data_IF_196573372059
#
_entry.id   IF_196573372059
#
_cell.length_a   1.000
_cell.length_b   1.000
_cell.length_c   1.000
_cell.angle_alpha   90.00
_cell.angle_beta   90.00
_cell.angle_gamma   90.00
#
_symmetry.space_group_name_H-M   'P 1'
#
loop_
_entity.id
_entity.type
_entity.pdbx_description
1 polymer ?
#
# COMPACT_ATOMS: atom_id res chain seq x y z
N UNK A 1 -17.52 3.06 2.18
CA UNK A 1 -16.91 4.28 2.37
C UNK A 1 -17.00 4.98 1.28
N UNK A 2 -17.25 6.38 0.97
CA UNK A 2 -16.38 6.92 -0.15
C UNK A 2 -15.32 7.40 -0.55
N UNK A 3 -15.14 7.12 -1.63
CA UNK A 3 -13.77 7.34 -2.02
C UNK A 3 -12.84 8.65 -1.53
N UNK A 4 -13.53 9.60 -1.88
CA UNK A 4 -13.26 11.02 -1.12
C UNK A 4 -12.75 10.68 0.99
N UNK A 5 -13.88 10.06 1.27
CA UNK A 5 -13.55 9.87 2.90
C UNK A 5 -12.16 8.70 3.05
N UNK A 6 -11.98 7.90 2.22
CA UNK A 6 -11.09 7.27 2.01
C UNK A 6 -9.38 7.79 1.93
N UNK A 7 -9.38 9.17 1.32
CA UNK A 7 -8.18 9.44 0.54
C UNK A 7 -8.12 10.81 2.41
N UNK A 8 -9.27 11.36 2.48
CA UNK A 8 -9.13 12.02 3.95
C UNK A 8 -8.52 11.72 5.58
N UNK A 9 -9.03 9.72 5.72
CA UNK A 9 -8.87 9.00 6.21
C UNK A 9 -7.27 8.53 6.19
N UNK A 10 -6.71 8.47 4.92
CA UNK A 10 -5.58 8.25 4.61
C UNK A 10 -4.74 9.81 5.24
N UNK A 11 -4.96 10.53 4.35
CA UNK A 11 -4.22 12.08 5.35
C UNK A 11 -4.17 12.61 6.20
N UNK A 12 -4.95 11.92 7.18
CA UNK A 12 -5.41 11.97 8.34
C UNK A 12 -4.41 11.06 9.19
N UNK A 13 -4.00 10.18 8.76
CA UNK A 13 -3.38 8.82 9.56
C UNK A 13 -1.79 9.42 9.45
N UNK A 14 -1.66 9.88 7.76
CA UNK A 14 0.08 9.72 7.22
C UNK A 14 -0.02 11.34 8.73
N UNK A 15 -0.64 12.14 8.65
CA UNK A 15 -0.37 13.67 9.83
C UNK A 15 -0.09 13.50 11.05
N UNK A 16 -0.87 12.08 11.07
CA UNK A 16 -0.82 11.59 13.09
C UNK A 16 0.49 10.96 13.36
N UNK A 17 1.26 10.21 12.07
CA UNK A 17 2.08 9.09 12.24
C UNK A 17 1.81 7.86 11.75
N UNK A 18 0.79 7.59 12.06
CA UNK A 18 0.37 6.19 11.72
C UNK A 18 0.43 5.74 9.98
N UNK A 19 1.65 5.42 9.74
CA UNK A 19 2.34 5.06 8.70
C UNK A 19 1.50 3.66 7.44
N UNK A 20 1.09 2.69 8.48
CA UNK A 20 0.37 1.60 7.62
C UNK A 20 -1.20 2.09 8.03
N UNK A 21 -1.89 1.57 6.83
CA UNK A 21 -3.60 1.73 6.82
C UNK A 21 -3.93 0.26 6.20
N UNK A 22 -4.40 -0.47 6.54
CA UNK A 22 -5.47 -1.57 5.47
C UNK A 22 -6.99 -0.92 5.58
N UNK A 23 -7.32 -1.46 4.14
CA UNK A 23 -8.59 -0.85 4.00
C UNK A 23 -9.25 -2.03 3.34
N UNK A 24 -10.67 -1.98 3.69
CA UNK A 24 -10.92 -3.81 3.04
C UNK A 24 -12.29 -3.55 2.34
N UNK A 25 -11.97 -3.47 0.97
CA UNK A 25 -13.33 -3.10 -0.06
C UNK A 25 -14.76 -4.27 0.16
N UNK A 26 -16.09 -3.62 -0.54
CA UNK A 26 -16.71 -4.64 -0.23
C UNK A 26 -16.83 -5.61 -1.23
N UNK A 27 -16.08 -5.97 -1.65
CA UNK A 27 -15.80 -7.36 -2.79
C UNK A 27 -14.75 -8.03 -1.89
N UNK A 28 -14.48 -7.86 -0.64
CA UNK A 28 -13.86 -8.90 0.47
C UNK A 28 -11.86 -8.53 -0.23
N UNK A 29 -11.33 -7.73 -1.33
CA UNK A 29 -10.15 -7.49 -1.65
C UNK A 29 -9.57 -6.52 0.04
N UNK A 30 -8.51 -6.96 -0.01
CA UNK A 30 -8.06 -5.77 1.17
C UNK A 30 -7.06 -5.16 0.38
N UNK A 31 -6.88 -3.74 1.10
CA UNK A 31 -5.55 -3.20 0.56
C UNK A 31 -4.65 -2.58 1.41
N UNK A 32 -3.72 -2.91 1.34
CA UNK A 32 -2.16 -2.55 2.31
C UNK A 32 -1.71 -1.12 1.71
N UNK A 33 -1.48 -0.25 2.75
CA UNK A 33 -1.00 1.40 2.53
C UNK A 33 -0.18 1.62 3.42
N UNK A 34 1.61 1.70 3.18
CA UNK A 34 2.24 1.56 4.27
C UNK A 34 3.28 2.75 3.39
N UNK A 35 3.11 3.85 4.43
CA UNK A 35 4.38 4.79 3.76
C UNK A 35 5.52 5.46 4.61
N UNK A 36 7.00 6.18 4.29
CA UNK A 36 7.45 6.77 4.94
C UNK A 36 7.22 8.37 4.71
N UNK A 37 5.98 8.93 4.33
CA UNK A 37 5.55 10.03 3.64
C UNK A 37 5.62 10.73 2.20
N UNK A 38 7.16 10.29 2.19
CA UNK A 38 7.79 10.66 0.53
C UNK A 38 6.88 9.38 -0.92
N UNK A 39 7.34 8.02 0.17
CA UNK A 39 6.81 7.30 -0.87
C UNK A 39 6.16 6.32 -0.52
N UNK A 40 5.54 5.48 -0.91
CA UNK A 40 3.84 4.37 -0.26
C UNK A 40 4.09 3.08 -1.07
N UNK A 41 4.32 1.80 -0.03
CA UNK A 41 4.07 1.13 -0.74
C UNK A 41 2.71 0.58 -0.78
N UNK A 42 2.06 0.09 -1.75
CA UNK A 42 0.48 -0.15 -1.91
C UNK A 42 0.19 -1.61 -2.80
N UNK A 43 -0.39 -2.71 -1.78
CA UNK A 43 -0.68 -3.89 -1.96
C UNK A 43 -1.84 -3.82 -2.28
N UNK A 44 -2.42 -4.52 -3.03
CA UNK A 44 -3.44 -5.15 -3.15
C UNK A 44 -3.88 -6.98 -3.01
N UNK A 45 -4.72 -7.44 -2.15
CA UNK A 45 -4.84 -9.29 -2.03
C UNK A 45 -6.29 -9.69 -1.83
N UNK A 46 -6.44 -10.36 -3.10
CA UNK A 46 -7.97 -10.97 -2.87
C UNK A 46 -8.31 -11.77 -2.21
N UNK A 47 -7.31 -12.56 -1.26
CA UNK A 47 -7.90 -13.38 0.21
C UNK A 47 -6.63 -13.32 0.83
N UNK A 48 -6.82 -14.48 2.17
CA UNK A 48 -5.78 -14.46 3.03
C UNK A 48 -4.32 -15.25 2.41
N UNK A 49 -4.60 -16.45 1.48
CA UNK A 49 -3.38 -16.76 0.64
C UNK A 49 -3.12 -16.52 -0.43
N UNK A 50 -3.85 -15.32 -0.90
CA UNK A 50 -3.18 -14.31 -2.40
C UNK A 50 -1.82 -13.69 -1.72
N UNK A 51 -1.39 -14.52 -2.82
CA UNK A 51 0.50 -13.50 -2.22
C UNK A 51 0.25 -11.99 -2.81
N UNK A 52 -1.03 -11.43 -3.66
CA UNK A 52 -0.67 -10.24 -3.58
C UNK A 52 -0.02 -9.78 -4.73
N UNK A 53 -0.65 -8.11 -5.21
CA UNK A 53 0.07 -7.26 -6.05
C UNK A 53 0.14 -6.04 -5.81
N UNK A 54 1.50 -5.66 -5.59
CA UNK A 54 2.03 -4.22 -5.46
C UNK A 54 2.20 -3.32 -6.73
N UNK A 55 2.08 -2.20 -6.75
CA UNK A 55 2.71 -0.85 -7.14
C UNK A 55 3.82 -0.63 -7.43
N UNK A 56 4.42 -1.08 -8.33
CA UNK A 56 5.80 -1.00 -8.60
C UNK A 56 5.97 0.46 -9.46
N UNK A 57 7.29 1.34 -9.33
CA UNK A 57 7.87 2.37 -10.29
C UNK A 57 8.98 1.61 -11.20
N UNK A 58 8.97 1.61 -12.36
CA UNK A 58 10.48 0.54 -12.44
C UNK A 58 11.65 1.66 -12.94
N UNK A 59 11.18 3.08 -12.94
CA UNK A 59 12.16 4.17 -13.43
C UNK A 59 13.06 4.64 -11.83
N UNK A 60 12.37 3.88 -10.94
CA UNK A 60 12.91 4.80 -9.82
C UNK A 60 14.15 3.86 -8.89
N UNK A 61 15.23 4.71 -8.73
CA UNK A 61 16.58 3.94 -8.20
C UNK A 61 16.78 4.12 -6.74
N UNK A 62 17.51 3.24 -6.32
CA UNK A 62 17.75 3.23 -4.76
C UNK A 62 16.71 2.44 -3.99
N UNK A 63 16.91 2.93 -2.45
CA UNK A 63 16.25 2.64 -1.55
C UNK A 63 15.62 3.45 -0.50
N UNK A 64 14.23 3.66 -0.04
CA UNK A 64 13.63 4.13 1.23
C UNK A 64 13.49 3.77 2.38
N UNK A 65 14.23 4.16 3.42
CA UNK A 65 13.87 3.45 4.77
C UNK A 65 12.28 4.48 5.86
N UNK A 66 11.98 4.17 6.54
CA UNK A 66 11.31 4.77 7.31
C UNK A 66 9.55 4.24 6.83
N UNK A 67 9.52 3.01 6.31
CA UNK A 67 8.10 2.28 6.85
C UNK A 67 8.10 1.70 7.80
N UNK A 68 7.21 2.43 8.56
CA UNK A 68 7.03 2.12 10.11
C UNK A 68 5.75 1.53 9.64
N UNK A 69 5.44 -0.21 10.35
CA UNK A 69 4.16 -1.16 10.16
C UNK A 69 4.04 -0.72 11.75
N UNK A 70 2.05 -1.09 12.26
CA UNK A 70 2.03 -0.99 13.66
C UNK A 70 2.23 -1.87 14.29
N UNK A 71 3.17 -2.85 13.59
CA UNK A 71 3.64 -3.87 14.96
C UNK A 71 5.13 -3.26 15.33
N UNK A 72 5.30 -2.04 15.02
CA UNK A 72 6.60 -1.31 14.98
C UNK A 72 8.19 -1.62 14.57
N UNK A 73 7.83 -2.50 13.47
CA UNK A 73 8.83 -3.04 12.83
C UNK A 73 9.27 -1.72 11.54
N UNK A 74 10.41 -1.00 11.53
CA UNK A 74 11.03 -0.40 10.79
C UNK A 74 11.40 -0.85 9.16
N UNK A 75 10.92 -0.94 8.09
CA UNK A 75 11.52 -1.75 6.83
C UNK A 75 11.92 -0.27 5.69
N UNK A 76 13.08 -0.71 5.50
CA UNK A 76 13.62 -0.13 4.08
C UNK A 76 13.12 -1.07 2.87
N UNK A 77 12.67 -0.22 1.64
CA UNK A 77 12.32 -1.02 0.29
C UNK A 77 12.90 -0.07 -0.94
N UNK A 78 13.58 -0.80 -1.76
CA UNK A 78 13.83 -0.83 -2.90
C UNK A 78 12.64 0.46 -3.66
N UNK A 79 13.15 1.84 -3.79
CA UNK A 79 12.60 2.71 -4.71
C UNK A 79 11.07 1.79 -5.80
N UNK A 80 11.98 0.84 -6.72
CA UNK A 80 11.46 0.80 -7.98
C UNK A 80 9.84 -0.52 -7.21
N UNK A 81 10.04 -0.60 -6.22
CA UNK A 81 8.98 -1.68 -5.34
C UNK A 81 8.23 -0.84 -4.68
N UNK A 82 8.04 0.96 -5.16
CA UNK A 82 7.27 1.85 -4.22
C UNK A 82 6.85 2.54 -5.30
N UNK A 83 5.63 3.67 -5.02
CA UNK A 83 5.45 4.96 -5.72
C UNK A 83 5.38 5.92 -4.82
N UNK A 84 5.84 7.13 -5.17
CA UNK A 84 5.66 8.52 -4.73
C UNK A 84 4.28 8.10 -4.26
N UNK A 85 3.90 8.92 -2.90
CA UNK A 85 2.83 9.66 -1.98
C UNK A 85 1.41 9.99 -3.04
N UNK A 86 1.82 10.78 -3.84
CA UNK A 86 0.58 11.54 -4.70
C UNK A 86 -0.14 10.15 -5.47
N UNK A 87 1.32 9.38 -5.97
CA UNK A 87 0.35 8.55 -6.89
C UNK A 87 -0.34 7.30 -6.13
N UNK A 88 0.32 7.02 -4.70
CA UNK A 88 -0.01 5.70 -4.24
C UNK A 88 -1.65 6.40 -3.03
N UNK A 89 -1.51 7.27 -3.22
CA UNK A 89 -3.28 8.07 -2.87
C UNK A 89 -4.10 7.93 -3.95
N UNK A 90 -4.05 8.39 -5.19
CA UNK A 90 -4.64 7.76 -6.74
C UNK A 90 -4.74 6.78 -7.14
N UNK A 91 -3.80 5.53 -6.64
CA UNK A 91 -4.31 4.55 -6.35
C UNK A 91 -4.89 3.81 -5.72
N UNK A 92 -4.72 4.19 -4.28
CA UNK A 92 -5.79 3.68 -2.70
C UNK A 92 -7.05 4.24 -2.91
N UNK A 93 -7.28 5.44 -3.62
CA UNK A 93 -8.54 6.31 -4.50
C UNK A 93 -9.43 4.86 -4.91
N UNK A 94 -9.09 5.38 -6.65
CA UNK A 94 -9.66 4.35 -7.17
C UNK A 94 -9.96 2.67 -7.16
N UNK A 95 -8.88 1.76 -6.06
CA UNK A 95 -8.66 0.51 -5.70
C UNK A 95 -10.39 0.78 -5.16
N UNK A 96 -10.36 1.42 -3.54
CA UNK A 96 -11.40 1.42 -2.71
C UNK A 96 -12.31 1.82 -3.72
N UNK A 97 -12.54 2.50 -5.08
CA UNK A 97 -14.24 2.61 -5.54
C UNK A 97 -14.42 1.43 -6.51
N UNK A 98 -13.23 1.05 -7.16
CA UNK A 98 -13.42 0.06 -8.45
C UNK A 98 -13.53 -1.50 -7.73
N UNK A 99 -12.77 -1.75 -6.78
CA UNK A 99 -11.91 -3.04 -6.08
C UNK A 99 -10.98 -3.40 -7.31
N UNK A 100 -10.45 -2.61 -8.08
CA UNK A 100 -9.20 -3.01 -8.93
C UNK A 100 -8.23 -2.26 -8.93
N UNK A 101 -7.18 -2.17 -9.15
CA UNK A 101 -6.25 -1.74 -10.29
C UNK A 101 -6.74 -0.68 -11.11
N UNK A 102 -6.13 0.77 -11.65
CA UNK A 102 -5.79 1.39 -12.58
C UNK A 102 -5.82 0.59 -13.86
N UNK A 103 -6.42 1.01 -14.62
CA UNK A 103 -5.63 0.29 -16.57
C UNK A 103 -4.13 0.81 -16.91
N UNK A 104 -3.89 1.85 -15.91
CA UNK A 104 -2.51 2.48 -16.01
C UNK A 104 -1.01 2.27 -14.81
N UNK A 105 -1.74 1.22 -14.11
CA UNK A 105 -1.16 1.43 -12.84
C UNK A 105 0.35 0.64 -13.42
N UNK A 106 1.34 0.19 -13.18
CA UNK A 106 2.48 -0.56 -12.90
C UNK A 106 2.49 -1.38 -12.02
N UNK A 107 2.17 -2.73 -12.23
CA UNK A 107 2.19 -3.95 -10.65
C UNK A 107 2.87 -5.35 -11.30
N UNK A 108 3.72 -5.44 -9.81
CA UNK A 108 4.21 -7.03 -9.79
C UNK A 108 3.39 -7.67 -8.69
N UNK A 109 3.87 -9.15 -8.98
CA UNK A 109 3.06 -9.64 -7.46
C UNK A 109 3.97 -9.66 -6.54
N UNK A 110 3.61 -9.43 -5.22
CA UNK A 110 4.66 -9.35 -3.99
C UNK A 110 5.37 -10.87 -4.16
N UNK A 111 6.79 -10.90 -3.81
CA UNK A 111 7.27 -11.75 -3.64
C UNK A 111 7.10 -12.18 -2.30
N UNK A 112 7.13 -13.40 -1.97
CA UNK A 112 6.98 -14.37 -0.61
C UNK A 112 7.69 -13.57 0.77
N UNK A 113 8.95 -12.79 0.59
CA UNK A 113 9.56 -12.05 1.84
C UNK A 113 8.50 -10.91 2.09
N UNK A 114 7.45 -10.46 1.15
CA UNK A 114 6.61 -9.01 1.76
C UNK A 114 5.26 -9.76 2.39
N UNK A 115 4.71 -11.05 1.99
CA UNK A 115 3.70 -11.38 2.29
C UNK A 115 4.13 -12.46 3.30
N UNK A 116 5.30 -12.89 4.14
CA UNK A 116 5.17 -13.17 5.55
C UNK A 116 5.08 -12.59 6.65
N UNK A 117 5.11 -10.79 5.97
CA UNK A 117 4.83 -9.71 6.94
C UNK A 117 3.54 -9.51 7.48
N UNK A 118 2.64 -10.34 6.18
CA UNK A 118 0.94 -10.25 6.56
C UNK A 118 0.53 -11.51 8.49
N UNK A 119 1.50 -12.42 8.31
CA UNK A 119 1.14 -13.35 9.32
C UNK A 119 1.57 -12.83 10.73
N UNK A 120 2.23 -11.86 11.29
CA UNK A 120 2.99 -11.20 12.56
C UNK A 120 2.37 -10.23 13.11
N UNK A 121 0.76 -9.81 12.81
CA UNK A 121 -0.02 -8.43 12.63
C UNK A 121 -1.13 -8.75 12.95
N UNK A 122 -1.16 -9.81 13.58
CA UNK A 122 -2.66 -10.03 14.37
C UNK A 122 -2.27 -10.28 15.78
#
# INVERSE_FOLDING_TARGET
>A
MSSETVLETLRARVASGRLETWLTGSSGRSLAFVTNTERAMVMLFDGEDDPGEHAVDPGAEGSSDGFVLSNGQHDEYPDKDTVLICEALRLAEHIVTTGSWPADARRAVVADALVHRRARMR
#
